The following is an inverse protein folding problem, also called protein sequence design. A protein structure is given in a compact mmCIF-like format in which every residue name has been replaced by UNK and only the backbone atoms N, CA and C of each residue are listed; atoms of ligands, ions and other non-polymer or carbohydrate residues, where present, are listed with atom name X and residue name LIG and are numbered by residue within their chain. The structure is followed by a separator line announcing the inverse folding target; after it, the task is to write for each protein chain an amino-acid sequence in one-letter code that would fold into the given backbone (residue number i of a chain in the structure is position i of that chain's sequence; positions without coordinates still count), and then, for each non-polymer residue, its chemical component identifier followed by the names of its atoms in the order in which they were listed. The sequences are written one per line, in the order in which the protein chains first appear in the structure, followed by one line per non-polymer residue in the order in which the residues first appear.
data_IF_716986327243
#
_entry.id   IF_716986327243
#
_cell.length_a   1.000
_cell.length_b   1.000
_cell.length_c   1.000
_cell.angle_alpha   90.00
_cell.angle_beta   90.00
_cell.angle_gamma   90.00
#
_symmetry.space_group_name_H-M   'P 1'
#
loop_
_entity.id
_entity.type
_entity.pdbx_description
1 polymer ?
#
# COMPACT_ATOMS: atom_id res chain seq x y z
N UNK A 1 -10.81 -8.47 -18.11
CA UNK A 1 -10.17 -9.35 -16.99
C UNK A 1 -10.04 -8.46 -15.78
N UNK A 2 -10.46 -9.47 -14.58
CA UNK A 2 -10.68 -9.17 -13.86
C UNK A 2 -9.32 -8.97 -12.63
N UNK A 3 -8.70 -8.06 -12.08
CA UNK A 3 -7.54 -8.16 -11.54
C UNK A 3 -7.50 -8.50 -10.27
N UNK A 4 -6.59 -8.69 -9.97
CA UNK A 4 -6.24 -9.10 -8.30
C UNK A 4 -5.95 -8.52 -7.39
N UNK A 5 -7.14 -8.07 -6.48
CA UNK A 5 -7.19 -7.00 -5.07
C UNK A 5 -6.27 -7.97 -4.04
N UNK A 6 -5.27 -7.11 -3.26
CA UNK A 6 -4.81 -7.82 -2.34
C UNK A 6 -5.29 -7.04 -1.11
N UNK A 7 -5.31 -7.01 -0.09
CA UNK A 7 -5.60 -5.80 1.21
C UNK A 7 -4.20 -6.12 1.23
N UNK A 8 -2.87 -5.24 1.52
CA UNK A 8 -1.84 -4.50 2.39
C UNK A 8 -2.42 -4.51 3.53
N UNK A 9 -3.16 -3.47 4.26
CA UNK A 9 -3.37 -3.23 5.63
C UNK A 9 -4.78 -2.28 5.14
N UNK A 10 -5.37 -2.93 7.06
CA UNK A 10 -6.76 -2.51 7.11
C UNK A 10 -7.42 -2.61 8.75
N UNK A 11 -6.86 -0.84 8.97
CA UNK A 11 -7.86 -1.10 10.47
C UNK A 11 -8.89 -1.10 10.60
N UNK A 12 -9.86 -0.16 10.02
CA UNK A 12 -10.97 -0.15 9.81
C UNK A 12 -11.66 0.41 8.42
N UNK A 13 -12.81 1.25 7.99
CA UNK A 13 -13.31 1.19 6.52
C UNK A 13 -12.44 2.66 5.99
N UNK A 14 -11.83 3.35 7.01
CA UNK A 14 -11.23 4.81 6.52
C UNK A 14 -9.83 4.72 6.61
N UNK A 15 -9.33 3.59 7.37
CA UNK A 15 -7.96 3.64 6.84
C UNK A 15 -7.45 1.56 6.72
N UNK A 16 -7.08 2.01 5.02
CA UNK A 16 -7.30 1.06 4.58
C UNK A 16 -5.98 1.33 3.27
N UNK A 17 -5.30 -0.09 2.95
CA UNK A 17 -4.16 -0.30 1.87
C UNK A 17 -4.94 -1.26 0.94
N UNK A 18 -4.97 -1.34 -0.33
CA UNK A 18 -5.43 -1.91 -0.88
C UNK A 18 -3.99 -1.81 -2.37
N UNK A 19 -3.85 -3.05 -3.23
CA UNK A 19 -3.04 -3.10 -4.17
C UNK A 19 -3.80 -4.15 -5.32
N UNK A 20 -4.48 -3.43 -6.02
CA UNK A 20 -4.79 -4.07 -7.21
C UNK A 20 -3.90 -4.58 -8.83
N UNK A 21 -3.50 -5.84 -9.04
CA UNK A 21 -2.70 -6.32 -9.81
C UNK A 21 -3.70 -6.50 -11.25
N UNK A 22 -3.30 -6.19 -12.61
CA UNK A 22 -3.46 -6.39 -13.89
C UNK A 22 -2.21 -6.59 -14.53
N UNK A 23 -2.25 -7.55 -15.27
CA UNK A 23 -0.86 -8.13 -16.18
C UNK A 23 0.67 -7.64 -15.04
N UNK A 24 0.63 -7.08 -15.68
CA UNK A 24 2.57 -5.93 -15.20
C UNK A 24 1.73 -4.54 -14.39
N UNK A 25 0.79 -4.50 -14.35
CA UNK A 25 0.22 -3.09 -13.83
C UNK A 25 -0.44 -3.02 -12.02
N UNK A 26 0.45 -2.22 -11.27
CA UNK A 26 -0.18 -2.15 -10.07
C UNK A 26 -0.80 -1.28 -9.84
N UNK A 27 -1.94 -1.66 -8.92
CA UNK A 27 -2.75 -0.27 -8.90
C UNK A 27 -3.24 0.11 -7.63
N UNK A 28 -2.16 0.88 -6.44
CA UNK A 28 -2.71 1.29 -4.67
C UNK A 28 -3.65 2.11 -4.70
N UNK A 29 -4.26 1.63 -4.07
CA UNK A 29 -5.69 2.58 -3.17
C UNK A 29 -5.33 2.60 -1.50
N UNK A 30 -4.92 3.67 -0.90
CA UNK A 30 -5.04 3.81 0.33
C UNK A 30 -5.77 5.26 0.90
N UNK A 31 -6.65 4.84 1.76
CA UNK A 31 -8.12 5.48 2.28
C UNK A 31 -7.19 6.02 3.93
N UNK A 32 -6.85 7.15 3.95
CA UNK A 32 -7.08 7.60 5.47
C UNK A 32 -8.01 8.38 5.72
N UNK A 33 -8.45 8.65 7.25
CA UNK A 33 -9.40 9.29 7.80
C UNK A 33 -9.24 10.81 7.48
N UNK A 34 -7.51 11.16 7.43
CA UNK A 34 -6.94 12.95 7.73
C UNK A 34 -6.93 12.86 6.26
N UNK A 35 -6.40 12.32 4.80
CA UNK A 35 -6.31 12.70 3.59
C UNK A 35 -7.15 12.19 2.74
N UNK A 36 -8.25 11.18 3.39
CA UNK A 36 -9.14 10.97 2.17
C UNK A 36 -8.51 9.93 1.26
N UNK A 37 -8.76 9.31 -0.16
CA UNK A 37 -8.16 8.13 -0.98
C UNK A 37 -7.52 8.99 -2.03
N UNK A 38 -6.37 8.11 -1.92
CA UNK A 38 -5.05 8.40 -2.53
C UNK A 38 -5.17 7.02 -3.80
N UNK A 39 -4.99 7.16 -4.98
CA UNK A 39 -4.40 6.19 -6.14
C UNK A 39 -3.06 6.19 -6.53
N UNK A 40 -2.45 5.11 -6.34
CA UNK A 40 -0.81 5.21 -7.10
C UNK A 40 -1.15 4.23 -8.05
N UNK A 41 -0.51 4.11 -8.96
CA UNK A 41 -0.53 3.11 -10.49
C UNK A 41 1.42 3.04 -10.95
N UNK A 42 1.20 1.99 -10.96
CA UNK A 42 2.52 1.20 -11.09
C UNK A 42 2.79 0.21 -12.13
N UNK A 43 3.61 0.71 -12.89
CA UNK A 43 3.83 -0.46 -14.43
C UNK A 43 5.23 -1.74 -13.96
N UNK A 44 5.54 -1.46 -12.61
CA UNK A 44 6.62 -2.84 -12.31
C UNK A 44 6.44 -2.75 -10.93
N UNK A 45 6.99 -4.14 -9.89
CA UNK A 45 7.25 -4.38 -9.12
C UNK A 45 8.40 -3.27 -8.39
N UNK A 46 9.24 -3.48 -9.23
CA UNK A 46 10.41 -2.13 -8.08
C UNK A 46 10.23 -1.07 -8.08
N UNK A 47 9.50 -0.55 -9.18
CA UNK A 47 8.96 1.06 -8.74
C UNK A 47 7.69 0.92 -7.67
N UNK A 48 6.97 -0.15 -7.59
CA UNK A 48 5.91 0.05 -6.62
C UNK A 48 6.77 0.54 -5.58
N UNK A 49 8.06 -0.43 -5.10
CA UNK A 49 8.85 -0.69 -3.89
C UNK A 49 9.49 0.15 -3.69
N UNK A 50 10.09 1.26 -4.55
CA UNK A 50 10.76 2.21 -4.55
C UNK A 50 9.71 3.47 -3.92
N UNK A 51 8.14 3.59 -4.70
CA UNK A 51 7.72 4.25 -4.02
C UNK A 51 7.18 3.99 -2.51
N UNK A 52 6.75 2.78 -2.03
CA UNK A 52 6.90 2.01 -1.28
C UNK A 52 7.84 2.64 0.17
N UNK A 53 9.10 2.72 0.11
CA UNK A 53 9.80 2.96 0.87
C UNK A 53 9.76 4.93 1.20
N UNK A 54 9.94 5.03 -0.21
CA UNK A 54 9.65 6.66 -0.10
C UNK A 54 7.97 7.35 0.68
N UNK A 55 7.41 6.69 0.28
CA UNK A 55 6.17 7.01 0.97
C UNK A 55 5.63 6.56 2.65
N UNK A 56 6.12 5.44 3.20
CA UNK A 56 6.01 4.70 4.09
C UNK A 56 7.24 5.05 5.06
N UNK A 57 7.56 5.98 5.38
CA UNK A 57 8.63 6.45 6.46
C UNK A 57 8.73 5.81 7.77
N UNK A 58 9.47 5.32 8.14
CA UNK A 58 8.97 4.67 9.78
C UNK A 58 8.95 5.58 10.68
N UNK A 59 9.25 6.96 10.85
CA UNK A 59 9.45 8.49 11.55
C UNK A 59 7.65 8.46 11.81
N UNK A 60 6.69 7.90 10.69
CA UNK A 60 5.36 8.16 10.65
C UNK A 60 4.68 7.38 11.54
N UNK A 61 5.09 6.49 12.01
CA UNK A 61 4.83 4.95 12.48
C UNK A 61 5.39 5.16 13.78
N UNK A 62 5.82 6.54 14.37
CA UNK A 62 6.35 6.21 16.18
C UNK A 62 5.30 5.50 17.17
N UNK A 63 6.02 4.32 17.98
CA UNK A 63 4.50 3.51 18.74
C UNK A 63 3.55 2.56 17.70
N UNK A 64 3.97 2.45 16.30
CA UNK A 64 3.12 1.48 15.63
C UNK A 64 3.70 0.99 14.91
N UNK A 65 5.26 0.54 14.61
CA UNK A 65 6.30 0.02 14.34
C UNK A 65 5.95 -1.28 13.69
N UNK A 66 5.00 -1.93 14.34
CA UNK A 66 4.31 -3.16 13.60
C UNK A 66 3.63 -2.78 12.42
N UNK A 67 2.60 -1.60 12.42
CA UNK A 67 1.79 -1.42 11.35
C UNK A 67 2.56 -1.25 9.93
N UNK A 68 3.75 -0.48 10.81
CA UNK A 68 5.02 -0.07 9.45
C UNK A 68 5.58 -1.16 9.11
N UNK A 69 6.17 -2.47 9.34
CA UNK A 69 6.45 -3.59 9.60
C UNK A 69 5.72 -4.60 8.65
N UNK A 70 4.11 -4.37 8.86
CA UNK A 70 3.40 -5.18 8.76
C UNK A 70 3.21 -4.85 6.45
N UNK A 71 2.90 -3.70 6.63
CA UNK A 71 2.55 -2.35 5.79
C UNK A 71 3.85 -3.11 4.68
N UNK A 72 4.97 -3.18 4.81
CA UNK A 72 6.06 -3.30 4.11
C UNK A 72 6.35 -4.69 3.83
N UNK A 73 5.83 -5.21 4.63
CA UNK A 73 6.20 -7.25 4.26
C UNK A 73 4.99 -7.38 3.44
N UNK A 74 3.89 -6.68 3.43
CA UNK A 74 2.78 -7.27 2.61
C UNK A 74 2.95 -6.35 1.38
N UNK A 75 3.67 -5.38 0.63
CA UNK A 75 3.75 -5.16 -0.44
C UNK A 75 4.83 -5.76 -1.37
N UNK A 76 5.84 -6.04 -0.10
CA UNK A 76 7.38 -7.08 -0.49
C UNK A 76 6.26 -8.60 -1.02
N UNK A 77 5.41 -9.33 0.01
CA UNK A 77 4.63 -10.58 -1.04
C UNK A 77 3.29 -10.15 -1.72
N UNK A 78 3.65 -9.21 -3.09
CA UNK A 78 2.86 -9.24 -3.86
C UNK A 78 3.10 -9.72 -4.60
#
# INVERSE_FOLDING_TARGET
MAGKIHSIYKEDKWNMVTAEIIGAKITVREISSIWGEDTYTFHSRPELMNWVHEHYKPENYAGREDVYETIIENFKNL
#
